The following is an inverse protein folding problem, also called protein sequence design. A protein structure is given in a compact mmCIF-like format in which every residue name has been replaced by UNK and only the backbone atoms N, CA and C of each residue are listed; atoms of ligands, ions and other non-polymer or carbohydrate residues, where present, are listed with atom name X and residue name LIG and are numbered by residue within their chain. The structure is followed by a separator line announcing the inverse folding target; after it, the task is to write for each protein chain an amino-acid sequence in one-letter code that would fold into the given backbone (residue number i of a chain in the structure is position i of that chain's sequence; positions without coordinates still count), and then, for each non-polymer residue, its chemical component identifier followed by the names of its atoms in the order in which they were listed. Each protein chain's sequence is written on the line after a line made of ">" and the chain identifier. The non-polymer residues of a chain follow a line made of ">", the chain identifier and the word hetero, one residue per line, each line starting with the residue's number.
data_IF_808490755686
#
_entry.id   IF_808490755686
#
_cell.length_a   1.000
_cell.length_b   1.000
_cell.length_c   1.000
_cell.angle_alpha   90.00
_cell.angle_beta   90.00
_cell.angle_gamma   90.00
#
_symmetry.space_group_name_H-M   'P 1'
#
loop_
_entity.id
_entity.type
_entity.pdbx_description
1 polymer ?
#
# COMPACT_ATOMS: atom_id res chain seq x y z
N UNK A 1 16.88 -53.44 -49.42
CA UNK A 1 18.37 -51.99 -49.47
C UNK A 1 16.92 -51.12 -49.27
N UNK A 2 16.05 -51.04 -48.46
CA UNK A 2 16.57 -50.06 -46.45
C UNK A 2 16.97 -49.00 -47.11
N UNK A 3 16.84 -47.79 -46.90
CA UNK A 3 16.07 -47.35 -45.78
C UNK A 3 15.44 -46.10 -45.41
N UNK A 4 14.30 -45.67 -45.02
CA UNK A 4 13.93 -43.90 -45.12
C UNK A 4 13.92 -43.66 -43.86
N UNK A 5 15.16 -42.78 -43.73
CA UNK A 5 15.32 -42.04 -42.09
C UNK A 5 14.24 -40.78 -41.51
N UNK A 6 13.30 -40.96 -40.47
CA UNK A 6 12.31 -40.40 -40.00
C UNK A 6 12.83 -39.53 -39.19
N UNK A 7 13.18 -38.16 -39.47
CA UNK A 7 13.96 -37.18 -38.81
C UNK A 7 12.76 -36.76 -37.61
N UNK A 8 12.79 -37.00 -36.35
CA UNK A 8 11.93 -36.76 -35.18
C UNK A 8 12.45 -35.77 -34.46
N UNK A 9 12.05 -34.74 -34.38
CA UNK A 9 12.14 -33.18 -34.25
C UNK A 9 12.21 -33.37 -32.15
N UNK A 10 12.89 -33.50 -31.74
CA UNK A 10 12.47 -32.92 -30.13
C UNK A 10 12.47 -31.74 -30.04
N UNK A 11 10.98 -31.34 -29.52
CA UNK A 11 9.98 -30.33 -28.81
C UNK A 11 11.36 -30.11 -27.62
N UNK A 12 12.28 -28.99 -27.17
CA UNK A 12 12.59 -29.11 -26.16
C UNK A 12 11.98 -27.94 -24.79
N UNK A 13 11.21 -28.37 -23.99
CA UNK A 13 10.46 -27.61 -23.01
C UNK A 13 11.64 -26.68 -21.91
N UNK A 14 11.65 -25.77 -22.31
CA UNK A 14 12.03 -24.66 -21.64
C UNK A 14 11.51 -24.51 -20.41
N UNK A 15 11.65 -24.92 -18.92
CA UNK A 15 11.07 -24.64 -18.05
C UNK A 15 11.73 -23.31 -17.59
N UNK A 16 11.02 -22.27 -17.61
CA UNK A 16 11.02 -20.58 -16.97
C UNK A 16 10.75 -20.76 -15.26
N UNK A 17 11.73 -21.14 -14.95
CA UNK A 17 12.20 -21.02 -13.41
C UNK A 17 12.02 -19.24 -13.08
N UNK A 18 10.46 -19.03 -12.88
CA UNK A 18 9.75 -17.73 -12.43
C UNK A 18 10.60 -18.18 -10.51
N UNK A 19 11.20 -17.11 -10.42
CA UNK A 19 11.18 -16.48 -8.85
C UNK A 19 10.17 -16.45 -8.28
N UNK A 20 9.80 -16.87 -7.48
CA UNK A 20 8.02 -16.22 -6.62
C UNK A 20 9.41 -15.44 -5.41
N UNK A 21 8.65 -14.39 -5.31
CA UNK A 21 8.97 -13.03 -4.40
C UNK A 21 8.16 -13.51 -3.19
N UNK A 22 8.97 -13.53 -2.00
CA UNK A 22 7.96 -13.55 -1.33
C UNK A 22 7.02 -12.64 -1.29
N UNK A 23 5.57 -12.60 -1.42
CA UNK A 23 4.93 -11.87 -0.71
C UNK A 23 4.38 -12.07 0.36
N UNK A 24 5.39 -11.34 1.20
CA UNK A 24 5.26 -11.27 3.14
C UNK A 24 4.64 -10.15 3.34
N UNK A 25 3.69 -9.69 3.93
CA UNK A 25 3.04 -8.29 4.75
C UNK A 25 4.72 -7.78 4.98
N UNK A 26 4.55 -6.65 5.54
CA UNK A 26 5.18 -5.40 5.42
C UNK A 26 4.67 -4.48 6.17
N UNK A 27 5.21 -3.97 7.60
CA UNK A 27 4.55 -2.80 8.41
C UNK A 27 5.64 -1.82 8.10
N UNK A 28 5.08 -1.05 7.11
CA UNK A 28 5.78 0.90 6.97
C UNK A 28 5.16 1.38 8.13
N UNK A 29 6.65 1.53 9.02
CA UNK A 29 6.84 2.07 9.93
C UNK A 29 7.46 4.21 9.59
N UNK A 30 8.04 4.41 10.65
CA UNK A 30 8.71 5.97 10.44
C UNK A 30 9.50 6.12 10.90
N UNK A 31 9.67 5.11 11.98
CA UNK A 31 10.62 5.09 13.26
C UNK A 31 12.09 5.84 12.68
N UNK A 32 12.44 5.86 11.07
CA UNK A 32 13.98 6.71 10.93
C UNK A 32 13.68 7.99 10.76
N UNK A 33 12.45 8.63 11.44
CA UNK A 33 12.01 10.34 11.04
C UNK A 33 12.56 10.55 12.46
N UNK A 34 12.49 9.50 13.72
CA UNK A 34 12.34 10.07 15.27
C UNK A 34 13.66 10.56 15.23
N UNK A 35 13.59 11.92 16.30
CA UNK A 35 14.69 12.50 17.01
C UNK A 35 13.75 13.13 17.82
N UNK A 36 15.04 13.47 18.54
CA UNK A 36 14.49 14.59 20.29
C UNK A 36 14.59 15.72 19.67
N UNK A 37 13.49 16.39 19.73
CA UNK A 37 12.88 17.73 20.32
C UNK A 37 11.77 17.93 20.54
N UNK A 38 11.47 19.08 20.73
CA UNK A 38 9.84 19.48 20.58
C UNK A 38 9.18 20.53 20.32
N UNK A 39 9.96 20.38 18.91
CA UNK A 39 9.42 20.98 17.40
C UNK A 39 8.76 20.07 16.57
N UNK A 40 8.21 20.50 15.57
CA UNK A 40 8.11 19.58 14.28
C UNK A 40 9.04 19.28 13.59
N UNK A 41 9.25 18.62 12.04
CA UNK A 41 10.27 18.78 10.91
C UNK A 41 9.61 18.45 10.36
N UNK A 42 9.14 19.31 8.81
CA UNK A 42 8.83 18.56 7.54
C UNK A 42 9.53 17.28 7.15
N UNK A 43 8.70 17.07 6.59
CA UNK A 43 8.96 15.68 5.74
C UNK A 43 8.74 16.23 4.29
N UNK A 44 9.57 15.83 2.95
CA UNK A 44 9.34 16.07 2.05
C UNK A 44 8.32 15.28 1.80
N UNK A 45 7.76 15.32 -0.01
CA UNK A 45 6.62 14.28 -0.72
C UNK A 45 7.21 14.38 -2.30
N UNK A 46 7.54 13.56 -2.95
CA UNK A 46 7.10 12.21 -2.20
C UNK A 46 8.12 11.92 -1.15
N UNK A 47 7.67 10.97 -0.09
CA UNK A 47 8.52 10.06 0.53
C UNK A 47 8.19 8.07 0.40
N UNK A 48 9.10 7.88 0.73
CA UNK A 48 9.86 6.44 -0.07
C UNK A 48 9.98 5.31 1.35
N UNK A 49 9.49 5.06 1.75
CA UNK A 49 9.84 3.57 2.48
C UNK A 49 9.32 1.96 2.33
N UNK A 50 10.34 1.03 2.72
CA UNK A 50 10.30 -0.03 2.35
C UNK A 50 9.64 -0.51 1.33
N UNK A 51 9.64 -0.20 0.33
CA UNK A 51 8.83 -0.52 -1.56
C UNK A 51 7.82 0.16 -1.76
N UNK A 52 7.49 1.26 -1.05
CA UNK A 52 6.22 1.88 -1.09
C UNK A 52 6.70 3.06 -1.17
N UNK A 53 5.73 4.33 -2.05
CA UNK A 53 6.04 5.71 -1.96
C UNK A 53 4.66 6.59 -1.47
N UNK A 54 4.68 7.39 -0.35
CA UNK A 54 3.52 8.38 -0.43
C UNK A 54 3.67 9.51 -0.78
N UNK A 55 2.55 10.13 -1.54
CA UNK A 55 3.06 11.17 -1.54
C UNK A 55 1.56 12.27 -1.22
N UNK A 56 1.51 14.02 -1.19
CA UNK A 56 0.15 14.39 -0.79
C UNK A 56 0.22 15.82 -1.05
N UNK A 57 -1.02 15.93 -1.52
CA UNK A 57 -0.95 17.64 -2.50
C UNK A 57 -0.69 18.55 -1.19
N UNK A 58 -0.81 19.40 -1.74
CA UNK A 58 -0.81 20.67 -0.90
C UNK A 58 -1.65 20.99 0.07
N UNK A 59 -2.88 20.37 -0.76
CA UNK A 59 -4.38 20.48 0.09
C UNK A 59 -4.95 22.09 -0.52
N UNK A 60 -6.17 22.76 0.26
CA UNK A 60 -6.46 24.09 -0.33
C UNK A 60 -5.43 24.95 -0.86
N UNK A 61 -5.14 25.27 -0.13
CA UNK A 61 -3.62 26.23 -0.42
C UNK A 61 -2.50 25.90 -1.45
N UNK A 62 -2.65 24.94 -1.77
CA UNK A 62 -1.92 24.46 -3.23
C UNK A 62 -0.23 24.24 -3.17
N UNK A 63 0.42 24.31 -3.37
CA UNK A 63 1.81 24.06 -3.73
C UNK A 63 2.72 24.86 -3.68
N UNK A 64 1.82 26.31 -2.80
CA UNK A 64 2.83 27.55 -2.54
C UNK A 64 3.79 27.49 -1.89
N UNK A 65 4.34 26.29 -1.03
CA UNK A 65 5.02 26.03 -0.04
C UNK A 65 5.14 24.46 -0.84
N UNK A 66 6.34 24.29 -1.36
CA UNK A 66 6.97 23.05 -1.71
C UNK A 66 7.61 22.01 -1.03
N UNK A 67 7.76 22.49 0.08
CA UNK A 67 8.61 21.96 1.29
C UNK A 67 7.88 20.77 2.30
N UNK A 68 6.82 21.59 2.76
CA UNK A 68 5.82 20.65 3.85
C UNK A 68 3.99 20.03 3.38
N UNK A 69 4.53 19.28 3.21
CA UNK A 69 3.10 18.33 2.79
C UNK A 69 3.36 16.94 4.07
N UNK A 70 4.03 16.42 4.39
CA UNK A 70 4.26 15.79 5.82
C UNK A 70 5.25 16.60 6.79
N UNK A 71 4.56 15.89 7.97
CA UNK A 71 5.68 16.60 9.16
C UNK A 71 5.67 15.45 10.18
N UNK A 72 6.96 15.53 10.97
CA UNK A 72 6.58 14.28 12.08
C UNK A 72 6.87 15.63 13.37
N UNK A 73 6.51 15.00 14.52
CA UNK A 73 7.17 15.45 15.55
C UNK A 73 8.22 15.08 16.81
N UNK A 74 8.88 15.94 17.31
CA UNK A 74 9.62 15.35 17.69
C UNK A 74 9.53 14.88 19.56
N UNK A 75 10.49 13.74 19.86
CA UNK A 75 10.38 13.06 21.21
C UNK A 75 10.12 13.72 22.44
N UNK A 76 10.19 15.02 22.26
CA UNK A 76 9.74 16.07 23.34
C UNK A 76 8.13 16.62 23.32
N UNK A 77 7.79 16.64 21.75
CA UNK A 77 6.53 17.43 21.62
C UNK A 77 5.73 16.80 22.13
N UNK A 78 5.02 17.62 22.96
CA UNK A 78 3.26 17.17 23.26
C UNK A 78 2.16 16.53 22.39
N UNK A 79 2.80 16.66 21.10
CA UNK A 79 2.16 16.48 20.11
C UNK A 79 2.67 15.39 19.39
N UNK A 80 3.54 14.70 19.42
CA UNK A 80 3.85 13.43 19.38
C UNK A 80 2.93 11.96 20.05
N UNK A 81 2.76 11.31 19.20
CA UNK A 81 1.77 10.26 19.46
C UNK A 81 2.37 9.13 19.58
N UNK A 82 3.45 8.77 18.88
CA UNK A 82 4.77 7.14 19.09
C UNK A 82 5.58 8.12 19.68
N UNK A 83 6.24 7.79 21.30
CA UNK A 83 7.06 8.32 21.98
C UNK A 83 8.26 7.28 21.58
N UNK A 84 7.71 5.95 20.54
CA UNK A 84 9.47 4.85 20.52
C UNK A 84 9.71 5.11 19.46
N UNK A 85 9.08 6.15 18.36
CA UNK A 85 9.22 6.05 16.81
C UNK A 85 8.74 7.99 16.27
N UNK A 86 8.13 7.32 15.37
CA UNK A 86 7.50 8.65 14.57
C UNK A 86 6.37 8.58 13.68
N UNK A 87 5.22 8.96 14.11
CA UNK A 87 3.85 9.18 13.20
C UNK A 87 4.15 10.11 12.16
N UNK A 88 3.61 10.18 10.57
CA UNK A 88 3.71 11.05 10.03
C UNK A 88 2.40 11.54 9.80
N UNK A 89 2.24 13.32 10.11
CA UNK A 89 1.00 13.97 9.84
C UNK A 89 0.52 14.62 8.62
N UNK A 90 -0.97 13.87 8.88
CA UNK A 90 -1.38 15.13 7.49
C UNK A 90 -2.20 16.61 7.84
N UNK A 91 -0.88 17.46 7.58
CA UNK A 91 -0.71 18.70 8.61
C UNK A 91 -1.87 19.43 7.33
N UNK A 92 -2.51 19.19 6.50
CA UNK A 92 -3.24 20.21 5.79
C UNK A 92 -4.89 19.75 5.15
N UNK A 93 -5.24 20.94 5.52
CA UNK A 93 -6.90 20.63 4.86
C UNK A 93 -7.02 19.97 4.05
N UNK A 94 -7.74 19.31 3.17
CA UNK A 94 -7.95 18.82 1.91
C UNK A 94 -6.96 18.06 1.34
N UNK A 95 -5.49 17.67 1.74
CA UNK A 95 -4.47 16.86 1.17
C UNK A 95 -4.99 15.35 0.85
N UNK A 96 -4.73 14.95 -0.24
CA UNK A 96 -4.79 13.94 -0.56
C UNK A 96 -3.70 13.21 -0.28
N UNK A 97 -3.71 12.18 0.23
CA UNK A 97 -2.29 11.50 0.88
C UNK A 97 -2.74 10.01 -0.15
N UNK A 98 -1.93 10.28 -0.88
CA UNK A 98 -1.49 8.46 -1.97
C UNK A 98 -0.45 7.77 -1.64
N UNK A 99 -0.66 6.50 -0.98
CA UNK A 99 -0.03 5.44 -0.74
C UNK A 99 0.45 4.63 -2.48
N UNK A 100 1.71 4.12 -3.04
CA UNK A 100 1.78 3.25 -4.05
C UNK A 100 2.59 2.66 -3.59
N UNK A 101 3.14 1.24 -4.42
CA UNK A 101 4.05 0.48 -4.36
C UNK A 101 4.99 0.78 -5.39
N UNK A 102 6.68 0.86 -5.54
CA UNK A 102 7.81 1.62 -5.64
C UNK A 102 7.65 0.74 -6.94
N UNK A 103 7.43 0.11 -7.33
CA UNK A 103 7.13 -0.80 -8.60
C UNK A 103 5.95 -1.27 -9.65
N UNK A 104 5.39 -0.35 -9.18
CA UNK A 104 3.98 -0.09 -9.55
C UNK A 104 2.74 -1.76 -10.12
N UNK A 105 3.26 -2.51 -8.81
CA UNK A 105 2.58 -3.53 -8.98
C UNK A 105 1.64 -3.36 -7.93
N UNK A 106 0.57 -4.20 -7.76
CA UNK A 106 -0.62 -4.41 -7.27
C UNK A 106 -0.52 -4.61 -5.74
N UNK A 107 -0.99 -4.31 -4.20
CA UNK A 107 -0.89 -4.62 -3.17
C UNK A 107 -2.42 -4.54 -2.39
N UNK A 108 -2.16 -5.15 -1.26
CA UNK A 108 -2.93 -5.58 -0.23
C UNK A 108 -2.77 -4.50 0.76
N UNK A 109 -3.84 -3.37 1.59
CA UNK A 109 -3.43 -2.80 2.33
C UNK A 109 -4.50 -3.07 3.37
N UNK A 110 -4.22 -3.79 4.40
CA UNK A 110 -4.86 -3.87 5.34
C UNK A 110 -5.11 -3.43 6.83
N UNK A 111 -3.53 -2.80 7.21
CA UNK A 111 -3.99 -2.26 8.92
C UNK A 111 -3.19 -0.88 8.25
N UNK A 112 -3.73 0.29 9.39
CA UNK A 112 -3.00 1.56 9.71
C UNK A 112 -3.42 1.70 11.02
N UNK A 113 -2.13 2.17 11.64
CA UNK A 113 -2.54 2.76 12.77
C UNK A 113 -3.07 4.32 12.48
N UNK A 114 -4.16 5.04 13.69
CA UNK A 114 -3.85 6.58 13.26
C UNK A 114 -4.55 7.15 14.53
N UNK A 115 -4.58 8.53 14.82
CA UNK A 115 -4.61 9.24 15.86
C UNK A 115 -4.79 10.47 15.78
N UNK A 116 -5.55 11.63 16.70
CA UNK A 116 -5.85 12.90 16.53
C UNK A 116 -4.31 14.04 16.48
N UNK A 117 -4.27 15.07 16.16
CA UNK A 117 -3.32 15.97 15.94
C UNK A 117 -3.90 16.59 17.80
N UNK A 118 -2.92 16.64 18.37
CA UNK A 118 -3.05 17.48 19.40
C UNK A 118 -2.68 18.98 19.28
N UNK A 119 -1.93 19.29 18.10
CA UNK A 119 -1.87 20.92 17.89
C UNK A 119 -3.02 21.24 17.45
N UNK A 120 -4.25 20.61 16.74
CA UNK A 120 -5.64 21.09 16.51
C UNK A 120 -7.19 20.70 17.21
N UNK A 121 -6.63 20.05 18.77
CA UNK A 121 -7.21 20.37 19.46
C UNK A 121 -7.21 18.63 19.81
N UNK A 122 -6.93 17.98 19.15
CA UNK A 122 -6.59 16.18 20.05
C UNK A 122 -7.98 15.84 19.17
N UNK A 123 -8.85 16.08 18.59
CA UNK A 123 -9.93 16.26 18.55
C UNK A 123 -9.78 14.75 17.52
N UNK A 124 -10.72 13.77 17.25
CA UNK A 124 -11.21 12.64 17.10
C UNK A 124 -11.45 12.96 15.31
N UNK A 125 -11.43 12.04 13.89
CA UNK A 125 -12.09 12.55 12.81
C UNK A 125 -12.60 11.18 12.39
N UNK A 126 -12.92 11.71 10.73
CA UNK A 126 -12.97 10.77 9.85
C UNK A 126 -12.21 10.77 8.49
N UNK A 127 -11.31 9.76 8.80
CA UNK A 127 -10.70 9.40 7.39
C UNK A 127 -11.09 8.98 6.60
N UNK A 128 -11.46 9.56 5.06
CA UNK A 128 -11.90 8.82 3.93
C UNK A 128 -10.55 8.42 2.92
N UNK A 129 -10.95 6.80 2.52
CA UNK A 129 -9.67 6.20 1.76
C UNK A 129 -10.53 5.66 0.45
N UNK A 130 -9.82 5.96 -0.33
CA UNK A 130 -10.17 5.47 -2.13
C UNK A 130 -9.31 4.70 -2.75
N UNK A 131 -9.73 3.43 -2.78
CA UNK A 131 -8.96 3.07 -3.92
C UNK A 131 -8.54 2.72 -4.79
N UNK A 132 -7.41 3.34 -5.81
CA UNK A 132 -8.39 2.85 -7.52
C UNK A 132 -7.62 1.62 -7.71
N UNK A 133 -8.90 0.77 -7.97
CA UNK A 133 -9.13 -0.44 -8.34
C UNK A 133 -10.18 -0.64 -9.76
N UNK A 134 -10.35 0.98 -10.45
CA UNK A 134 -11.45 0.69 -10.83
C UNK A 134 -13.18 1.01 -10.60
N UNK A 135 -12.92 0.78 -8.71
CA UNK A 135 -14.40 1.34 -8.36
C UNK A 135 -14.86 2.46 -7.83
N UNK A 136 -15.61 3.15 -7.66
CA UNK A 136 -15.71 4.76 -7.09
C UNK A 136 -15.91 4.59 -5.50
N UNK A 137 -15.63 3.25 -5.01
CA UNK A 137 -16.12 2.77 -3.61
C UNK A 137 -14.94 3.85 -2.72
N UNK A 138 -15.43 4.21 -1.76
CA UNK A 138 -15.12 5.02 -0.53
C UNK A 138 -14.70 4.28 0.62
N UNK A 139 -14.42 4.11 1.69
CA UNK A 139 -14.51 3.49 2.76
C UNK A 139 -14.08 4.48 4.10
N UNK A 140 -14.77 5.09 4.84
CA UNK A 140 -14.64 6.18 6.00
C UNK A 140 -14.88 5.43 7.09
N UNK A 141 -13.44 6.11 8.06
CA UNK A 141 -13.16 5.37 8.87
C UNK A 141 -13.12 6.91 10.59
N UNK A 142 -13.94 6.20 11.32
CA UNK A 142 -13.97 7.22 12.51
C UNK A 142 -12.72 6.68 13.62
N UNK A 143 -12.38 7.87 14.06
CA UNK A 143 -11.14 7.25 15.01
C UNK A 143 -11.77 8.53 16.43
N UNK A 144 -11.26 8.24 17.65
CA UNK A 144 -11.70 9.04 18.63
C UNK A 144 -10.71 9.97 18.94
N UNK A 145 -10.93 10.82 19.76
CA UNK A 145 -9.88 12.30 20.16
C UNK A 145 -8.77 11.33 20.39
N UNK A 146 -8.06 10.98 20.48
CA UNK A 146 -7.09 9.79 21.23
C UNK A 146 -5.68 10.59 20.74
N UNK A 147 -4.59 11.05 21.49
CA UNK A 147 -3.51 11.15 21.13
C UNK A 147 -2.30 9.89 20.96
N UNK A 148 -2.81 8.73 21.35
CA UNK A 148 -2.76 7.57 21.33
C UNK A 148 -3.05 6.71 19.71
N UNK A 149 -1.81 6.06 19.37
CA UNK A 149 -2.44 5.20 17.92
C UNK A 149 -3.43 4.30 18.11
N UNK A 150 -4.20 3.54 17.00
CA UNK A 150 -5.18 3.23 17.57
C UNK A 150 -5.01 1.90 16.12
N UNK A 151 -5.26 1.05 16.23
CA UNK A 151 -5.03 0.11 14.54
C UNK A 151 -6.34 -0.21 13.99
N UNK A 152 -6.71 0.24 12.95
CA UNK A 152 -7.92 -0.13 11.96
C UNK A 152 -7.31 -1.27 11.21
N UNK A 153 -8.67 -1.98 10.77
CA UNK A 153 -8.70 -2.84 9.34
C UNK A 153 -9.06 -2.08 8.40
N UNK A 154 -8.40 -2.20 6.87
CA UNK A 154 -9.23 -1.76 5.62
C UNK A 154 -9.22 -3.06 5.15
N UNK A 155 -10.34 -2.54 4.26
CA UNK A 155 -10.97 -3.69 3.23
C UNK A 155 -9.89 -3.53 1.67
N UNK A 156 -8.46 -3.03 1.79
CA UNK A 156 -8.16 -2.73 0.11
C UNK A 156 -7.49 -4.18 -0.21
N UNK A 157 -8.04 -4.56 -1.17
CA UNK A 157 -7.08 -5.83 -1.79
C UNK A 157 -7.01 -5.48 -3.32
N UNK A 158 -5.65 -6.14 -3.41
CA UNK A 158 -5.13 -6.16 -5.07
C UNK A 158 -5.29 -4.82 -5.69
N UNK A 159 -4.99 -3.54 -4.94
CA UNK A 159 -5.38 -2.15 -5.69
C UNK A 159 -3.58 -1.85 -5.73
N UNK A 160 -3.96 -0.54 -6.82
CA UNK A 160 -2.84 0.45 -7.83
C UNK A 160 -2.46 1.47 -6.71
N UNK A 161 -2.97 1.51 -6.25
CA UNK A 161 -3.26 3.05 -5.17
C UNK A 161 -4.17 2.82 -4.27
N UNK A 162 -3.64 3.70 -2.91
CA UNK A 162 -4.61 4.43 -1.74
C UNK A 162 -4.34 5.93 -1.95
N UNK A 163 -5.18 6.35 -1.66
CA UNK A 163 -5.84 7.56 -1.32
C UNK A 163 -6.61 7.85 -0.41
N UNK A 164 -5.77 8.69 0.77
CA UNK A 164 -6.65 8.89 2.14
C UNK A 164 -6.76 10.24 2.31
N UNK A 165 -7.94 11.23 3.01
CA UNK A 165 -7.47 12.38 3.73
C UNK A 165 -8.83 12.43 4.70
N UNK A 166 -8.07 13.47 5.48
CA UNK A 166 -9.47 13.60 6.88
C UNK A 166 -10.78 14.41 6.21
N UNK A 167 -11.64 14.12 6.96
CA UNK A 167 -12.65 15.01 6.10
C UNK A 167 -13.85 15.30 7.52
N UNK A 168 -14.22 16.69 7.14
CA UNK A 168 -15.00 17.10 8.40
C UNK A 168 -14.49 18.51 9.31
N UNK A 169 -14.34 18.88 10.05
CA UNK A 169 -13.93 20.07 10.96
C UNK A 169 -12.44 19.73 11.43
N UNK A 170 -12.25 18.49 11.52
CA UNK A 170 -11.00 18.20 12.08
C UNK A 170 -10.01 17.00 10.69
N UNK A 171 -9.87 18.08 10.03
CA UNK A 171 -9.21 16.89 8.76
C UNK A 171 -7.60 16.54 9.11
N UNK A 172 -7.33 17.12 10.01
CA UNK A 172 -5.92 16.69 10.50
C UNK A 172 -5.54 15.08 11.78
N UNK A 173 -4.76 14.61 11.11
CA UNK A 173 -4.41 13.21 11.72
C UNK A 173 -3.17 12.90 11.92
N UNK A 174 -2.45 11.84 12.87
CA UNK A 174 -0.99 11.36 12.55
C UNK A 174 -1.70 9.80 12.14
N UNK A 175 -0.55 9.25 11.45
CA UNK A 175 -0.81 7.64 10.73
C UNK A 175 0.80 7.37 10.86
N UNK A 176 0.54 5.97 11.32
CA UNK A 176 1.92 5.14 11.53
C UNK A 176 1.62 3.54 11.33
N UNK A 177 2.63 2.78 11.10
CA UNK A 177 2.18 1.25 11.34
C UNK A 177 1.60 1.03 10.22
N UNK A 178 1.71 1.26 8.73
CA UNK A 178 0.79 0.97 7.58
C UNK A 178 1.22 -0.20 7.06
N UNK A 179 0.17 -1.26 7.15
CA UNK A 179 0.58 -2.87 7.18
C UNK A 179 0.04 -3.01 5.96
N UNK A 180 1.18 -3.42 5.18
CA UNK A 180 0.81 -3.99 3.39
C UNK A 180 1.12 -5.38 3.03
N UNK A 181 0.89 -5.49 1.78
CA UNK A 181 1.30 -7.21 1.59
C UNK A 181 1.37 -7.08 -0.06
N UNK A 182 2.63 -7.38 -0.76
CA UNK A 182 2.70 -7.47 -2.27
C UNK A 182 1.24 -8.68 -2.56
N UNK A 183 0.21 -8.04 -3.66
CA UNK A 183 -0.87 -9.05 -4.08
C UNK A 183 -0.46 -10.02 -4.70
N UNK A 184 -0.42 -10.98 -3.80
CA UNK A 184 -0.84 -12.41 -4.98
C UNK A 184 -1.03 -12.51 -5.34
N UNK A 185 -0.71 -12.87 -7.05
CA UNK A 185 -1.10 -13.35 -8.02
C UNK A 185 -1.29 -14.51 -8.16
N UNK A 186 -2.75 -14.95 -7.89
CA UNK A 186 -3.60 -16.27 -7.97
C UNK A 186 -2.50 -17.23 -8.60
N UNK A 187 -1.81 -18.36 -7.88
CA UNK A 187 -1.14 -19.15 -7.82
C UNK A 187 -1.40 -19.45 -9.49
N UNK A 188 -0.24 -19.83 -9.37
CA UNK A 188 0.60 -20.25 -11.13
C UNK A 188 -0.36 -21.62 -11.51
N UNK A 189 -0.55 -22.64 -10.17
CA UNK A 189 -1.05 -23.81 -10.39
C UNK A 189 -2.51 -23.57 -10.74
N UNK A 190 -3.28 -22.71 -10.85
CA UNK A 190 -4.81 -22.55 -11.06
C UNK A 190 -4.48 -22.73 -13.30
N UNK A 191 -3.39 -21.59 -13.20
CA UNK A 191 -2.95 -21.42 -14.66
C UNK A 191 -2.14 -23.17 -14.91
N UNK A 192 -1.79 -23.46 -14.47
CA UNK A 192 -1.49 -24.95 -14.87
C UNK A 192 -2.36 -26.08 -14.86
N UNK A 193 -3.42 -25.65 -13.94
CA UNK A 193 -4.26 -26.68 -13.51
C UNK A 193 -5.29 -26.01 -14.90
N UNK A 194 -5.45 -25.36 -15.10
CA UNK A 194 -6.45 -24.72 -16.71
C UNK A 194 -5.37 -25.81 -17.59
N UNK A 195 -4.43 -25.29 -18.07
CA UNK A 195 -3.72 -25.90 -19.18
C UNK A 195 -3.86 -27.63 -19.19
N UNK A 196 -3.73 -27.88 -18.18
CA UNK A 196 -3.57 -29.47 -17.71
C UNK A 196 -4.57 -30.28 -18.39
N UNK A 197 -6.50 -29.12 -17.90
CA UNK A 197 -6.89 -29.74 -18.07
C UNK A 197 -7.60 -29.27 -20.16
N UNK A 198 -7.04 -28.44 -20.01
CA UNK A 198 -7.25 -28.00 -21.67
C UNK A 198 -6.24 -28.99 -22.69
N UNK A 199 -5.26 -29.87 -22.13
CA UNK A 199 -4.42 -30.62 -22.53
C UNK A 199 -5.04 -32.07 -22.97
N UNK A 200 -5.45 -32.19 -21.23
CA UNK A 200 -6.27 -33.78 -21.20
C UNK A 200 -7.72 -33.58 -22.21
N UNK A 201 -8.29 -32.59 -22.66
CA UNK A 201 -9.75 -32.20 -23.55
C UNK A 201 -9.18 -32.49 -24.99
N UNK A 202 -8.02 -32.35 -25.47
CA UNK A 202 -7.57 -31.82 -26.62
C UNK A 202 -6.85 -33.50 -27.00
N UNK A 203 -6.39 -34.44 -26.21
CA UNK A 203 -6.05 -35.48 -26.05
C UNK A 203 -7.03 -36.73 -26.20
N UNK A 204 -8.00 -36.33 -25.70
CA UNK A 204 -9.42 -36.90 -25.56
C UNK A 204 -10.01 -37.27 -27.01
N UNK A 205 -10.51 -35.78 -27.62
CA UNK A 205 -10.99 -35.88 -28.60
C UNK A 205 -10.04 -35.95 -29.80
N UNK A 206 -8.87 -36.70 -30.10
CA UNK A 206 -8.07 -37.21 -30.93
C UNK A 206 -7.84 -38.74 -31.07
N UNK A 207 -8.96 -39.08 -29.93
CA UNK A 207 -9.20 -40.69 -29.82
C UNK A 207 -10.35 -40.96 -30.56
N UNK A 208 -11.46 -40.30 -31.12
CA UNK A 208 -12.66 -40.37 -31.53
C UNK A 208 -12.70 -39.97 -32.83
N UNK A 209 -11.36 -39.80 -33.45
CA UNK A 209 -11.09 -39.61 -34.50
C UNK A 209 -10.69 -40.07 -35.56
#
# INVERSE_FOLDING_TARGET
>A
MIMFNGTKTLATAAAALLFAIPAGAVTINFDELAYDGGSAQFVGSPYSAQGYTFTSTGGVLGDLLPITRYLVYGNQSPSQVDPNGAALVSNREGALNTLTRNDGGLFDFTFIDLAGTMNFGGVGGTVRFYANDNASSFFDLDFASDTELTTFALPFTSVESVTFFGIGDTPFFNFDNVEVSAAVPAPAAFGLLGLGIAGLVAVRRRRFV
#
